data_IF_878746722837
#
_entry.id   IF_878746722837
#
_cell.length_a   1.000
_cell.length_b   1.000
_cell.length_c   1.000
_cell.angle_alpha   90.00
_cell.angle_beta   90.00
_cell.angle_gamma   90.00
#
_symmetry.space_group_name_H-M   'P 1'
#
loop_
_entity.id
_entity.type
_entity.pdbx_description
1 polymer ?
#
# COMPACT_ATOMS: atom_id res chain seq x y z
N UNK A 1 10.15 6.84 -0.37
CA UNK A 1 9.13 7.14 0.01
C UNK A 1 8.32 9.03 0.20
N UNK A 2 7.44 9.30 -0.62
CA UNK A 2 7.23 10.55 -0.35
C UNK A 2 5.84 10.78 0.21
N UNK A 3 5.11 12.00 0.78
CA UNK A 3 4.09 11.62 1.44
C UNK A 3 2.58 11.64 0.33
N UNK A 4 2.84 11.68 -0.78
CA UNK A 4 1.99 11.82 -1.84
C UNK A 4 1.87 9.59 -2.53
N UNK A 5 3.37 9.22 -2.33
CA UNK A 5 3.12 7.80 -2.49
C UNK A 5 2.73 7.14 -1.35
N UNK A 6 2.92 7.79 0.19
CA UNK A 6 2.28 7.19 1.31
C UNK A 6 0.45 7.32 1.64
N UNK A 7 0.54 8.66 0.68
CA UNK A 7 -1.49 8.87 0.68
C UNK A 7 -2.08 7.86 -0.15
N UNK A 8 -1.28 8.12 -1.25
CA UNK A 8 -1.77 6.68 -2.29
C UNK A 8 -2.09 5.59 -1.92
N UNK A 9 -0.87 4.63 -1.33
CA UNK A 9 -0.84 3.18 -0.60
C UNK A 9 -2.12 3.33 -0.02
N UNK A 10 -1.82 4.32 1.22
CA UNK A 10 -3.10 4.33 2.29
C UNK A 10 -4.73 4.38 1.77
N UNK A 11 -4.91 4.95 0.36
CA UNK A 11 -5.89 4.86 0.08
C UNK A 11 -6.27 3.74 -0.69
N UNK A 12 -5.22 2.92 -1.23
CA UNK A 12 -5.51 1.86 -2.14
C UNK A 12 -5.17 0.04 -0.54
N UNK A 13 -4.67 0.68 -0.22
CA UNK A 13 -4.57 -0.59 1.22
C UNK A 13 -5.99 -0.22 1.66
N UNK A 14 -6.65 0.80 1.73
CA UNK A 14 -8.34 0.83 2.65
C UNK A 14 -9.23 0.26 1.86
N UNK A 15 -9.43 0.65 0.04
CA UNK A 15 -9.64 0.04 -0.63
C UNK A 15 -9.93 -1.58 -0.66
N UNK A 16 -8.68 -1.93 -0.88
CA UNK A 16 -8.02 -3.25 -1.11
C UNK A 16 -8.10 -4.15 0.22
N UNK A 17 -7.99 -3.72 1.51
CA UNK A 17 -8.80 -4.78 2.16
C UNK A 17 -10.19 -5.14 2.59
N UNK A 18 -11.14 -4.25 2.19
CA UNK A 18 -11.94 -4.53 2.02
C UNK A 18 -12.42 -5.39 0.93
N UNK A 19 -11.75 -5.92 -0.19
CA UNK A 19 -12.01 -6.31 -1.02
C UNK A 19 -11.59 -7.80 -1.26
N UNK A 20 -11.97 -9.12 -1.22
CA UNK A 20 -11.02 -10.75 -1.10
C UNK A 20 -10.51 -10.44 -2.28
N UNK A 21 -9.60 -9.66 -2.54
CA UNK A 21 -8.67 -9.40 -3.53
C UNK A 21 -6.78 -9.73 -3.49
N UNK A 22 -6.32 -9.28 -2.08
CA UNK A 22 -5.28 -9.40 -1.43
C UNK A 22 -4.63 -8.02 -1.31
N UNK A 23 -4.62 -7.15 -0.32
CA UNK A 23 -4.39 -6.55 -0.10
C UNK A 23 -3.23 -5.57 -0.58
N UNK A 24 -2.09 -6.79 0.03
CA UNK A 24 -0.34 -6.55 0.41
C UNK A 24 0.43 -7.08 -1.38
N UNK A 25 -0.95 -7.75 -2.23
CA UNK A 25 -0.01 -7.66 -3.29
C UNK A 25 -0.25 -6.40 -4.03
N UNK A 26 -1.59 -5.53 -4.07
CA UNK A 26 -1.53 -4.09 -4.69
C UNK A 26 -0.76 -3.35 -3.88
N UNK A 27 0.12 -3.16 -2.69
CA UNK A 27 1.03 -2.75 -2.19
C UNK A 27 2.43 -2.70 -2.62
N UNK A 28 2.71 -4.13 -3.04
CA UNK A 28 3.78 -4.28 -4.19
C UNK A 28 3.30 -3.85 -5.79
N UNK A 29 2.53 -4.25 -6.11
CA UNK A 29 2.22 -4.24 -7.89
C UNK A 29 2.39 -3.00 -7.62
N UNK A 30 1.85 -1.78 -6.61
CA UNK A 30 1.91 -0.34 -7.79
C UNK A 30 3.10 0.52 -7.07
N UNK A 31 3.61 0.36 -6.37
CA UNK A 31 5.14 0.79 -6.47
C UNK A 31 6.46 0.41 -7.34
N UNK A 32 5.84 -1.10 -7.57
CA UNK A 32 6.47 -1.64 -8.73
C UNK A 32 6.46 -1.31 -10.37
N UNK A 33 5.32 -1.01 -10.82
CA UNK A 33 4.67 -0.60 -11.77
C UNK A 33 5.18 1.20 -11.89
N UNK A 34 5.14 1.78 -10.88
CA UNK A 34 5.27 3.11 -10.96
C UNK A 34 6.38 3.14 -10.66
N UNK A 35 7.52 2.66 -10.47
CA UNK A 35 9.03 2.45 -9.92
C UNK A 35 8.86 3.43 -8.65
N UNK A 36 8.07 3.60 -8.16
CA UNK A 36 8.42 4.03 -6.61
C UNK A 36 9.36 3.10 -5.68
N UNK A 37 9.62 3.74 -4.68
CA UNK A 37 10.55 3.12 -3.55
C UNK A 37 9.97 2.17 -3.21
N UNK A 38 10.19 0.87 -2.61
CA UNK A 38 9.56 0.35 -2.14
C UNK A 38 8.66 0.64 -0.65
N UNK A 39 7.48 0.15 -0.46
CA UNK A 39 6.84 0.34 0.94
C UNK A 39 7.91 -0.58 1.64
N UNK A 40 8.44 -0.10 2.90
CA UNK A 40 8.88 -1.22 4.11
C UNK A 40 7.64 -2.18 4.78
N UNK A 41 7.91 -3.11 5.40
CA UNK A 41 7.19 -3.86 6.02
C UNK A 41 6.48 -3.22 7.07
N UNK A 42 7.87 -2.50 7.68
CA UNK A 42 6.53 -1.55 9.01
C UNK A 42 5.55 -0.59 8.37
N UNK A 43 5.44 -0.18 7.36
CA UNK A 43 4.59 0.74 6.91
C UNK A 43 3.77 -0.31 6.42
N UNK A 44 3.66 -1.18 5.77
CA UNK A 44 2.78 -2.31 5.32
C UNK A 44 1.79 -2.48 6.73
N UNK A 45 2.70 -2.69 7.64
CA UNK A 45 2.10 -3.12 8.71
C UNK A 45 1.18 -2.24 9.32
N UNK A 46 1.60 -0.90 9.48
CA UNK A 46 1.26 -0.07 10.00
C UNK A 46 -0.21 0.59 9.09
N UNK A 47 -0.22 0.35 7.95
CA UNK A 47 -1.16 0.79 7.10
C UNK A 47 -2.36 -0.31 7.14
N UNK A 48 -1.86 -1.64 7.65
CA UNK A 48 -2.97 -2.59 7.92
C UNK A 48 -3.78 -2.20 9.28
N UNK A 49 -2.78 -2.09 10.41
CA UNK A 49 -3.84 -1.46 11.58
C UNK A 49 -4.54 -0.41 11.19
N UNK A 50 -4.59 0.85 10.30
CA UNK A 50 -5.18 1.70 9.88
C UNK A 50 -6.53 1.00 9.10
N UNK A 51 -6.89 -0.56 8.97
CA UNK A 51 -7.80 -0.50 7.52
C UNK A 51 -8.72 -1.61 8.40
#
# INVERSE_FOLDING_TARGET
MNLLHALVLGALQGFTEVLPISSSAHLILVPWLLKWPESGLTFDVALHLGT
#
